data_IF_893045077032
#
_entry.id   IF_893045077032
#
_cell.length_a   1.000
_cell.length_b   1.000
_cell.length_c   1.000
_cell.angle_alpha   90.00
_cell.angle_beta   90.00
_cell.angle_gamma   90.00
#
_symmetry.space_group_name_H-M   'P 1'
#
loop_
_entity.id
_entity.type
_entity.pdbx_description
1 polymer ?
#
# COMPACT_ATOMS: atom_id res chain seq x y z
N UNK A 1 13.93 13.04 -2.36
CA UNK A 1 12.63 13.02 -1.15
C UNK A 1 12.71 13.43 -0.06
N UNK A 2 12.34 14.21 0.53
CA UNK A 2 12.24 14.66 1.67
C UNK A 2 11.44 14.19 2.70
N UNK A 3 11.95 13.52 3.71
CA UNK A 3 11.50 12.89 4.77
C UNK A 3 11.33 14.08 6.04
N UNK A 4 10.00 13.90 6.38
CA UNK A 4 9.33 14.51 7.75
C UNK A 4 8.67 13.74 8.75
N UNK A 5 9.34 13.95 10.08
CA UNK A 5 8.58 13.19 10.68
C UNK A 5 7.36 14.43 11.09
N UNK A 6 6.35 13.40 11.64
CA UNK A 6 4.86 14.37 11.45
C UNK A 6 4.33 13.81 12.64
N UNK A 7 4.68 12.46 13.43
CA UNK A 7 4.17 11.98 14.63
C UNK A 7 4.86 10.62 15.18
N UNK A 8 4.99 10.73 15.98
CA UNK A 8 6.09 9.43 16.55
C UNK A 8 4.57 8.77 17.90
N UNK A 9 5.30 7.88 18.65
CA UNK A 9 4.29 6.88 19.19
C UNK A 9 2.85 6.53 18.75
N UNK A 10 2.90 6.21 17.51
CA UNK A 10 1.32 5.59 17.05
C UNK A 10 1.47 4.21 17.37
N UNK A 11 0.55 3.71 17.88
CA UNK A 11 -0.04 2.66 18.62
C UNK A 11 -0.28 1.28 17.12
N UNK A 12 0.80 0.88 16.79
CA UNK A 12 -0.01 0.04 15.58
C UNK A 12 -1.22 -1.10 15.67
N UNK A 13 -0.96 -1.98 17.52
CA UNK A 13 -2.10 -2.96 17.31
C UNK A 13 -3.52 -3.07 17.05
N UNK A 14 -3.90 -1.80 16.65
CA UNK A 14 -5.78 -1.77 16.17
C UNK A 14 -5.87 -1.86 14.58
N UNK A 15 -4.14 -1.72 13.78
CA UNK A 15 -3.92 -2.14 12.22
C UNK A 15 -3.85 -3.65 11.98
N UNK A 16 -2.75 -4.06 13.35
CA UNK A 16 -2.42 -5.52 13.60
C UNK A 16 -3.13 -6.46 13.87
N UNK A 17 -4.57 -6.19 14.65
CA UNK A 17 -5.50 -7.19 15.45
C UNK A 17 -6.73 -6.87 13.63
N UNK A 18 -6.55 -6.61 12.79
CA UNK A 18 -7.13 -6.40 11.73
C UNK A 18 -6.53 -7.20 10.59
N UNK A 19 -5.45 -7.73 11.00
CA UNK A 19 -4.80 -7.78 9.81
C UNK A 19 -4.75 -9.83 9.60
N UNK A 20 -4.87 -10.24 8.60
CA UNK A 20 -5.18 -12.20 8.34
C UNK A 20 -3.80 -12.36 7.79
N UNK A 21 -3.76 -13.36 7.85
CA UNK A 21 -2.69 -13.98 6.74
C UNK A 21 -2.99 -14.11 5.46
N UNK A 22 -4.35 -14.38 5.07
CA UNK A 22 -4.41 -14.59 3.79
C UNK A 22 -4.89 -13.11 3.13
N UNK A 23 -4.55 -11.94 3.88
CA UNK A 23 -4.81 -10.68 3.27
C UNK A 23 -3.44 -10.60 2.66
N UNK A 24 -2.03 -10.84 3.09
CA UNK A 24 -1.08 -11.01 2.55
C UNK A 24 -0.73 -11.43 0.92
N UNK A 25 -1.67 -12.73 1.02
CA UNK A 25 -1.43 -13.10 -0.49
C UNK A 25 -2.54 -12.72 -1.48
N UNK A 26 -3.11 -11.79 -1.41
CA UNK A 26 -4.26 -10.81 -1.70
C UNK A 26 -4.25 -10.58 -3.33
N UNK A 27 -2.73 -10.04 -3.91
CA UNK A 27 -2.41 -9.62 -4.94
C UNK A 27 -2.17 -11.13 -5.95
N UNK A 28 -1.53 -12.14 -5.29
CA UNK A 28 -1.14 -13.85 -5.82
C UNK A 28 -2.71 -14.21 -6.41
N UNK A 29 -3.57 -14.15 -5.24
CA UNK A 29 -5.01 -14.48 -5.93
C UNK A 29 -5.63 -14.09 -7.05
N UNK A 30 -5.20 -12.99 -7.36
CA UNK A 30 -6.07 -12.01 -8.34
C UNK A 30 -5.40 -12.33 -9.89
N UNK A 31 -6.78 -13.25 -10.50
CA UNK A 31 -6.10 -13.50 -12.09
C UNK A 31 -5.49 -11.86 -12.87
N UNK A 32 -4.72 -11.93 -13.33
CA UNK A 32 -4.19 -11.11 -13.81
C UNK A 32 -3.65 -9.82 -13.62
N UNK A 33 -3.28 -10.02 -12.20
CA UNK A 33 -2.43 -8.90 -11.45
C UNK A 33 -0.92 -9.21 -11.56
N UNK A 34 -0.71 -10.33 -12.60
CA UNK A 34 0.82 -11.20 -12.21
C UNK A 34 1.17 -12.16 -10.85
N UNK A 35 1.88 -12.92 -10.88
CA UNK A 35 2.61 -14.07 -10.17
C UNK A 35 3.35 -13.20 -8.94
N UNK A 36 2.92 -12.61 -7.74
CA UNK A 36 3.83 -12.43 -6.70
C UNK A 36 4.73 -13.11 -6.26
N UNK A 37 5.91 -12.61 -7.35
CA UNK A 37 7.63 -12.47 -7.16
C UNK A 37 8.29 -12.20 -6.12
N UNK A 38 7.19 -11.12 -5.11
CA UNK A 38 7.90 -10.31 -4.47
C UNK A 38 7.81 -10.90 -2.53
N UNK A 39 9.35 -11.44 -2.12
CA UNK A 39 9.48 -11.87 -1.33
C UNK A 39 9.12 -11.27 -0.10
N UNK A 40 8.43 -10.24 -0.42
CA UNK A 40 7.57 -9.35 0.78
C UNK A 40 6.44 -9.43 1.21
N UNK A 41 5.92 -9.99 1.78
CA UNK A 41 4.56 -9.53 2.54
C UNK A 41 3.58 -8.21 1.40
N UNK A 42 2.63 -8.26 0.52
CA UNK A 42 1.66 -6.96 -0.06
C UNK A 42 0.76 -7.24 0.35
N UNK A 43 -0.09 -5.84 1.10
CA UNK A 43 -1.56 -5.84 1.64
C UNK A 43 -2.02 -4.53 0.74
N UNK A 44 -2.67 -4.62 -0.29
CA UNK A 44 -2.73 -3.11 -0.70
C UNK A 44 -3.92 -2.68 -0.37
N UNK A 45 -4.45 -1.39 -0.02
CA UNK A 45 -5.88 -0.95 0.57
C UNK A 45 -6.49 -0.15 -0.91
N UNK A 46 -5.03 0.63 -1.42
CA UNK A 46 -5.30 1.35 -2.57
C UNK A 46 -4.60 1.32 -4.01
N UNK A 47 -4.44 1.52 -4.28
CA UNK A 47 -3.72 0.67 -5.56
C UNK A 47 -4.35 1.23 -7.02
N UNK A 48 -3.09 0.95 -8.23
CA UNK A 48 -3.41 1.51 -9.31
C UNK A 48 -5.11 0.87 -9.96
N UNK A 49 -5.58 1.42 -10.57
CA UNK A 49 -6.62 0.58 -11.74
C UNK A 49 -6.27 0.73 -13.03
N UNK A 50 -5.36 0.03 -13.15
CA UNK A 50 -4.83 -0.72 -14.91
C UNK A 50 -5.77 -1.13 -15.70
N UNK A 51 -6.06 -0.88 -16.69
CA UNK A 51 -7.18 -1.36 -17.98
C UNK A 51 -6.20 -2.43 -18.85
N UNK A 52 -6.27 -3.16 -19.40
CA UNK A 52 -6.09 -4.28 -20.17
C UNK A 52 -4.94 -3.35 -21.13
N UNK A 53 -3.54 -3.87 -21.45
CA UNK A 53 -2.52 -3.62 -22.41
C UNK A 53 -2.51 -2.04 -21.57
N UNK A 54 -2.37 -1.30 -20.18
CA UNK A 54 -1.65 -0.83 -19.79
C UNK A 54 -0.46 -0.82 -19.20
N UNK A 55 0.96 0.10 -19.08
CA UNK A 55 2.13 -0.65 -17.98
C UNK A 55 1.15 0.51 -16.76
N UNK A 56 1.86 -0.37 -15.54
CA UNK A 56 0.92 0.46 -14.00
C UNK A 56 2.12 1.75 -14.06
N UNK A 57 2.97 1.62 -14.29
CA UNK A 57 3.74 2.91 -14.12
C UNK A 57 3.54 4.71 -14.87
N UNK A 58 2.78 4.18 -15.92
CA UNK A 58 1.46 5.22 -16.75
C UNK A 58 0.36 5.67 -16.54
N UNK A 59 0.15 4.63 -15.35
CA UNK A 59 -1.27 4.83 -14.59
C UNK A 59 -1.40 6.04 -13.67
N UNK A 60 -2.20 6.81 -13.49
CA UNK A 60 -2.07 8.09 -12.67
C UNK A 60 -3.58 7.29 -11.52
N UNK A 61 -4.40 7.06 -12.06
CA UNK A 61 -6.03 6.36 -11.79
C UNK A 61 -5.65 5.46 -10.16
N UNK A 62 -6.20 5.72 -9.40
CA UNK A 62 -5.97 4.90 -8.21
C UNK A 62 -7.43 4.41 -7.87
N UNK A 63 -7.34 2.87 -7.36
CA UNK A 63 -8.60 3.11 -6.36
C UNK A 63 -8.72 1.73 -5.34
N UNK A 64 -9.87 1.41 -4.56
CA UNK A 64 -9.67 0.67 -3.84
C UNK A 64 -10.02 -0.67 -3.95
N UNK A 65 -9.03 -1.29 -3.04
CA UNK A 65 -9.22 -2.89 -3.61
C UNK A 65 -10.32 -3.28 -2.60
N UNK A 66 -10.58 -4.47 -2.67
CA UNK A 66 -11.60 -5.30 -2.29
C UNK A 66 -11.33 -5.33 -0.60
N UNK A 67 -10.22 -5.30 -0.52
CA UNK A 67 -9.73 -5.03 1.35
C UNK A 67 -9.95 -3.97 2.08
N UNK A 68 -9.99 -3.00 1.34
CA UNK A 68 -10.41 -1.88 1.80
C UNK A 68 -11.28 -1.69 3.02
N UNK A 69 -12.71 -2.11 2.67
CA UNK A 69 -13.65 -2.29 3.93
C UNK A 69 -12.89 -2.95 4.63
N UNK A 70 -12.39 -3.93 5.08
CA UNK A 70 -12.18 -4.73 6.23
C UNK A 70 -11.14 -3.89 7.45
N UNK A 71 -10.47 -2.90 6.80
CA UNK A 71 -9.45 -1.85 7.41
C UNK A 71 -9.97 -0.92 8.02
N UNK A 72 -10.81 -0.86 8.61
CA UNK A 72 -11.86 0.22 9.43
C UNK A 72 -10.85 1.37 10.76
N UNK A 73 -9.60 0.83 11.07
CA UNK A 73 -8.84 1.12 11.49
C UNK A 73 -7.88 2.73 10.84
N UNK A 74 -7.42 1.97 9.45
CA UNK A 74 -6.98 2.19 8.94
C UNK A 74 -7.67 3.71 8.38
N UNK A 75 -9.28 3.87 8.08
CA UNK A 75 -9.93 4.86 7.93
C UNK A 75 -9.80 6.08 8.86
N UNK A 76 -9.98 5.01 10.10
CA UNK A 76 -10.48 5.96 11.52
C UNK A 76 -9.12 7.12 11.40
N UNK A 77 -7.82 5.92 11.05
CA UNK A 77 -6.40 6.84 11.10
C UNK A 77 -6.21 7.99 10.45
N UNK A 78 -6.61 7.82 8.89
CA UNK A 78 -6.72 8.91 8.20
C UNK A 78 -7.41 9.95 8.77
N UNK A 79 -8.95 9.66 8.98
CA UNK A 79 -9.57 10.78 9.31
C UNK A 79 -9.14 11.65 10.50
N UNK A 80 -8.45 10.93 11.33
CA UNK A 80 -8.14 11.55 12.48
C UNK A 80 -6.98 12.60 12.26
N UNK A 81 -6.61 11.95 11.12
CA UNK A 81 -5.17 12.69 10.59
C UNK A 81 -5.38 13.72 9.70
N UNK A 82 -6.79 14.20 9.33
CA UNK A 82 -7.08 14.98 8.23
C UNK A 82 -6.34 14.43 6.57
N UNK A 83 -5.88 13.11 6.47
CA UNK A 83 -5.46 12.90 5.19
C UNK A 83 -6.58 12.18 4.49
N UNK A 84 -6.10 13.24 3.38
CA UNK A 84 -7.17 12.51 2.49
C UNK A 84 -6.58 11.04 1.36
N UNK A 85 -7.74 10.24 1.51
CA UNK A 85 -7.45 8.99 0.99
C UNK A 85 -7.42 9.00 -0.59
N UNK A 86 -6.31 9.43 -1.83
CA UNK A 86 -6.46 9.75 -2.70
C UNK A 86 -5.37 9.28 -3.02
N UNK A 87 -4.19 8.64 -2.89
CA UNK A 87 -3.43 8.27 -3.03
C UNK A 87 -3.39 6.46 -2.71
N UNK A 88 -2.18 5.71 -3.40
CA UNK A 88 -1.73 4.27 -3.21
C UNK A 88 -1.68 4.01 -1.08
N UNK A 89 -2.41 2.68 -0.90
CA UNK A 89 -1.74 2.42 0.35
C UNK A 89 -1.99 1.05 0.68
N UNK A 90 -0.65 0.53 1.43
CA UNK A 90 -0.67 -0.69 1.70
C UNK A 90 -0.27 -1.13 2.77
N UNK A 91 0.12 -1.96 3.34
CA UNK A 91 0.86 -2.77 4.29
C UNK A 91 2.26 -3.90 3.68
N UNK A 92 2.89 -3.70 4.07
CA UNK A 92 4.28 -4.27 4.06
C UNK A 92 4.96 -5.02 5.19
N UNK A 93 4.62 -6.20 4.62
CA UNK A 93 5.45 -7.59 5.54
C UNK A 93 6.83 -7.93 5.39
N UNK A 94 7.40 -7.13 6.26
CA UNK A 94 9.28 -7.64 5.82
C UNK A 94 9.69 -8.84 6.96
N UNK A 95 9.60 -10.26 6.30
CA UNK A 95 9.97 -11.16 7.78
C UNK A 95 11.53 -11.06 8.01
N UNK A 96 11.81 -11.38 9.39
CA UNK A 96 13.17 -11.19 9.98
C UNK A 96 14.51 -11.86 8.91
N UNK A 97 15.44 -11.43 8.47
CA UNK A 97 16.57 -11.80 7.67
C UNK A 97 16.52 -11.65 6.65
N UNK A 98 15.21 -10.94 5.89
CA UNK A 98 15.42 -10.18 4.60
C UNK A 98 15.11 -9.00 4.52
N UNK A 99 15.31 -8.00 3.72
CA UNK A 99 15.72 -6.62 3.36
C UNK A 99 14.99 -6.04 2.12
N UNK A 100 14.52 -4.84 2.32
CA UNK A 100 14.31 -4.22 1.14
C UNK A 100 15.50 -3.27 0.27
N UNK A 101 15.75 -4.33 -1.11
CA UNK A 101 17.03 -3.64 -1.52
C UNK A 101 16.79 -1.93 -2.14
N UNK A 102 17.95 -1.57 -2.21
CA UNK A 102 18.08 0.39 -2.86
C UNK A 102 17.40 -0.08 -4.14
N UNK A 103 16.47 1.10 -4.36
CA UNK A 103 15.30 1.06 -5.48
C UNK A 103 14.97 2.30 -5.90
N UNK A 104 14.48 2.95 -6.83
CA UNK A 104 13.77 4.17 -7.07
C UNK A 104 12.18 3.70 -7.41
N UNK A 105 11.44 4.45 -6.71
CA UNK A 105 10.05 4.47 -7.59
C UNK A 105 9.90 5.37 -8.60
N UNK A 106 9.11 4.93 -9.66
CA UNK A 106 9.48 5.28 -10.83
C UNK A 106 7.60 5.41 -11.22
N UNK A 107 7.28 6.18 -12.04
CA UNK A 107 6.25 6.01 -12.65
C UNK A 107 5.39 7.56 -12.37
N UNK A 108 4.41 7.74 -13.39
CA UNK A 108 3.65 8.89 -13.39
C UNK A 108 3.27 9.29 -12.10
N UNK A 109 2.70 8.57 -11.41
CA UNK A 109 2.15 8.64 -9.85
C UNK A 109 3.07 8.69 -8.86
N UNK A 110 4.25 8.61 -8.97
CA UNK A 110 5.01 9.31 -7.78
C UNK A 110 6.03 10.53 -8.09
N UNK A 111 5.48 11.31 -9.13
CA UNK A 111 6.36 12.40 -9.69
C UNK A 111 5.97 14.15 -8.30
N UNK A 112 4.61 13.63 -8.08
CA UNK A 112 3.84 15.23 -7.17
C UNK A 112 3.53 14.87 -5.88
N UNK A 113 3.51 13.62 -5.78
CA UNK A 113 3.00 12.94 -4.54
C UNK A 113 4.00 12.98 -2.87
N UNK A 114 3.16 13.29 -2.22
CA UNK A 114 3.94 13.41 -0.65
C UNK A 114 3.56 11.67 -0.39
N UNK A 115 4.42 11.27 0.52
CA UNK A 115 4.73 9.81 0.81
C UNK A 115 4.70 9.59 2.82
N UNK A 116 3.81 9.12 2.79
CA UNK A 116 3.83 8.88 4.36
C UNK A 116 3.93 6.81 4.63
N UNK A 117 5.19 7.00 5.91
CA UNK A 117 5.84 5.82 5.95
C UNK A 117 5.72 5.88 7.86
#
# INVERSE_FOLDING_TARGET
>A
MNIKIIKTGIDPKPFLDQITENDWNWVSRQKGLGGDTNPYGFLPLIMAKVKRGEDPHDVDRQGRTALYQNYTSVQKFWKEWNITETGRAAFFRLKPGNRVHSHIDRGLYYQDKDRYH
#
